data_IF_060306405210
#
_entry.id   IF_060306405210
#
_cell.length_a   1.000
_cell.length_b   1.000
_cell.length_c   1.000
_cell.angle_alpha   90.00
_cell.angle_beta   90.00
_cell.angle_gamma   90.00
#
_symmetry.space_group_name_H-M   'P 1'
#
loop_
_entity.id
_entity.type
_entity.pdbx_description
1 polymer ?
#
# COMPACT_ATOMS: atom_id res chain seq x y z
N UNK A 1 53.44 -45.51 1.68
CA UNK A 1 53.08 -45.53 2.79
C UNK A 1 53.95 -45.08 3.61
N UNK A 2 54.11 -44.55 4.57
CA UNK A 2 54.54 -44.05 5.49
C UNK A 2 54.73 -42.59 5.70
N UNK A 3 53.96 -41.83 6.68
CA UNK A 3 53.65 -40.56 7.40
C UNK A 3 54.88 -40.37 8.13
N UNK A 4 55.44 -38.87 8.01
CA UNK A 4 56.11 -38.20 9.33
C UNK A 4 56.11 -36.74 9.25
N UNK A 5 55.63 -36.41 10.71
CA UNK A 5 54.84 -35.15 10.86
C UNK A 5 55.67 -34.00 10.85
N UNK A 6 55.20 -33.06 11.09
CA UNK A 6 55.71 -31.55 11.49
C UNK A 6 55.23 -31.17 12.44
N UNK A 7 55.48 -30.74 13.32
CA UNK A 7 55.33 -30.03 14.69
C UNK A 7 56.29 -28.59 14.58
N UNK A 8 55.46 -27.51 14.59
CA UNK A 8 56.26 -26.52 16.17
C UNK A 8 55.13 -25.22 16.08
N UNK A 9 54.74 -25.38 17.67
CA UNK A 9 54.84 -23.91 18.13
C UNK A 9 53.56 -22.90 18.16
N UNK A 10 53.25 -22.96 19.09
CA UNK A 10 52.36 -22.28 20.16
C UNK A 10 53.36 -20.63 20.18
N UNK A 11 52.50 -19.36 20.40
CA UNK A 11 52.64 -18.79 20.92
C UNK A 11 51.56 -18.25 21.87
N UNK A 12 51.41 -18.19 22.70
CA UNK A 12 50.57 -17.49 23.88
C UNK A 12 50.69 -15.98 24.32
N UNK A 13 49.57 -15.03 24.12
CA UNK A 13 49.39 -14.29 24.58
C UNK A 13 48.38 -13.65 25.28
N UNK A 14 48.08 -14.01 26.49
CA UNK A 14 46.56 -13.54 27.41
C UNK A 14 46.16 -12.26 27.57
N UNK A 15 45.25 -11.84 26.70
CA UNK A 15 44.43 -10.47 27.32
C UNK A 15 43.00 -10.39 27.76
N UNK A 16 43.18 -10.42 29.25
CA UNK A 16 42.31 -10.09 30.18
C UNK A 16 40.56 -9.89 29.34
N UNK A 17 39.97 -10.86 29.98
CA UNK A 17 38.19 -10.81 30.48
C UNK A 17 38.26 -9.85 31.10
N UNK A 18 37.57 -8.69 31.46
CA UNK A 18 36.92 -8.56 32.36
C UNK A 18 35.40 -8.33 32.09
N UNK A 19 35.06 -9.13 33.16
CA UNK A 19 33.92 -8.90 33.90
C UNK A 19 32.88 -7.71 33.97
N UNK A 20 31.67 -7.12 33.31
CA UNK A 20 31.26 -6.38 33.72
C UNK A 20 29.82 -6.69 34.56
N UNK A 21 30.13 -6.46 35.67
CA UNK A 21 29.14 -7.16 36.65
C UNK A 21 27.94 -6.10 36.38
N UNK A 22 26.63 -6.31 36.43
CA UNK A 22 25.22 -5.76 36.00
C UNK A 22 24.65 -5.76 37.69
N UNK A 23 24.70 -5.01 38.44
CA UNK A 23 23.84 -4.87 39.55
C UNK A 23 22.68 -3.72 39.49
N UNK A 24 21.28 -3.98 38.98
CA UNK A 24 20.32 -3.43 39.35
C UNK A 24 19.10 -4.26 38.50
N UNK A 25 18.61 -5.40 39.38
CA UNK A 25 17.08 -6.16 39.74
C UNK A 25 16.87 -6.16 40.92
N UNK A 26 15.40 -5.45 41.32
CA UNK A 26 15.17 -5.90 42.82
C UNK A 26 14.13 -4.51 42.98
N UNK A 27 13.24 -4.71 42.77
CA UNK A 27 12.03 -3.90 43.64
C UNK A 27 10.89 -3.56 42.69
N UNK A 28 10.22 -4.38 42.15
CA UNK A 28 8.43 -4.25 42.08
C UNK A 28 7.82 -5.23 42.67
N UNK A 29 7.68 -5.39 44.38
CA UNK A 29 6.88 -5.53 45.40
C UNK A 29 6.76 -5.07 46.34
N UNK A 30 5.81 -3.51 46.57
CA UNK A 30 4.83 -3.05 47.41
C UNK A 30 3.65 -2.91 46.95
N UNK A 31 3.12 -3.72 47.13
CA UNK A 31 1.41 -3.83 47.41
C UNK A 31 1.55 -3.38 48.78
N UNK A 32 0.84 -2.49 48.93
CA UNK A 32 0.34 -1.73 50.36
C UNK A 32 -1.26 -1.46 50.21
N UNK A 33 -2.16 -2.47 50.84
CA UNK A 33 -3.23 -2.44 50.83
C UNK A 33 -3.71 -0.83 51.64
N UNK A 34 -4.57 -0.36 50.90
CA UNK A 34 -5.76 0.94 50.79
C UNK A 34 -7.68 0.14 51.17
N UNK A 35 -7.71 0.46 52.65
CA UNK A 35 -8.71 0.22 52.93
C UNK A 35 -10.23 1.38 52.45
N UNK A 36 -11.33 0.89 52.21
CA UNK A 36 -12.36 1.50 51.26
C UNK A 36 -13.18 2.11 52.42
N UNK A 37 -13.23 3.82 51.79
CA UNK A 37 -13.48 5.18 52.53
C UNK A 37 -14.77 5.10 52.63
N UNK A 38 -16.03 4.59 53.10
CA UNK A 38 -17.22 4.86 52.97
C UNK A 38 -17.81 6.49 52.78
N UNK A 39 -18.09 6.66 51.53
CA UNK A 39 -18.82 8.15 50.94
C UNK A 39 -19.98 7.58 50.18
N UNK A 40 -20.93 8.94 50.71
CA UNK A 40 -22.62 8.41 50.38
C UNK A 40 -23.25 8.26 49.41
N UNK A 41 -24.68 7.91 49.67
CA UNK A 41 -25.15 7.48 48.23
C UNK A 41 -25.41 8.96 47.67
N UNK A 42 -25.39 8.54 46.14
CA UNK A 42 -26.37 9.43 45.37
C UNK A 42 -26.39 9.40 43.68
N UNK A 43 -26.80 8.00 43.46
CA UNK A 43 -26.53 7.06 42.03
C UNK A 43 -27.79 8.12 41.22
N UNK A 44 -27.33 9.13 40.72
CA UNK A 44 -27.88 9.12 39.49
C UNK A 44 -27.71 8.50 37.85
N UNK A 45 -28.52 7.83 37.85
CA UNK A 45 -29.03 6.40 37.08
C UNK A 45 -28.30 7.19 35.82
N UNK A 46 -27.52 7.51 34.67
CA UNK A 46 -27.44 7.05 33.51
C UNK A 46 -27.84 6.41 33.01
N UNK A 47 -29.28 6.85 32.10
CA UNK A 47 -29.48 5.65 31.23
C UNK A 47 -28.32 5.60 30.00
N UNK A 48 -27.87 4.32 29.83
CA UNK A 48 -27.25 3.97 28.77
C UNK A 48 -27.71 3.46 27.70
N UNK A 49 -28.40 4.53 26.85
CA UNK A 49 -29.39 4.56 25.80
C UNK A 49 -28.27 3.08 24.60
N UNK A 50 -28.65 2.22 24.65
CA UNK A 50 -28.26 1.87 23.19
C UNK A 50 -28.74 1.75 22.07
N UNK A 51 -28.19 2.72 21.18
CA UNK A 51 -28.35 2.95 19.75
C UNK A 51 -28.73 2.37 19.15
N UNK A 52 -30.29 1.64 18.57
CA UNK A 52 -30.82 0.97 17.80
C UNK A 52 -30.78 1.54 16.15
N UNK A 53 -30.35 0.90 15.44
CA UNK A 53 -30.58 0.52 14.29
C UNK A 53 -32.17 0.82 13.48
N UNK A 54 -32.28 2.18 12.73
CA UNK A 54 -33.62 2.15 11.82
C UNK A 54 -33.87 0.90 11.42
N UNK A 55 -34.94 0.22 11.57
CA UNK A 55 -35.56 -0.76 10.38
C UNK A 55 -36.05 -0.08 9.73
N UNK A 56 -37.07 0.97 9.51
CA UNK A 56 -37.24 1.25 8.12
C UNK A 56 -36.90 2.34 7.68
N UNK A 57 -36.96 2.55 6.10
CA UNK A 57 -36.60 3.68 5.69
C UNK A 57 -36.92 5.04 5.50
N UNK A 58 -38.41 5.24 6.29
CA UNK A 58 -38.85 6.62 6.80
C UNK A 58 -38.26 6.88 8.09
N UNK A 59 -37.18 5.67 9.03
CA UNK A 59 -36.69 6.45 10.73
C UNK A 59 -35.37 6.48 9.74
N UNK A 60 -34.80 6.26 8.67
CA UNK A 60 -33.36 7.11 8.34
C UNK A 60 -33.68 8.27 8.04
N UNK A 61 -34.61 8.85 7.06
CA UNK A 61 -34.75 10.05 6.73
C UNK A 61 -34.96 10.84 7.78
N UNK A 62 -36.02 10.69 8.80
CA UNK A 62 -35.99 11.69 9.76
C UNK A 62 -34.67 11.69 10.79
N UNK A 63 -33.73 10.60 10.64
CA UNK A 63 -32.46 11.20 11.88
C UNK A 63 -31.81 12.26 11.12
N UNK A 64 -31.82 11.82 10.13
CA UNK A 64 -30.53 13.00 9.00
C UNK A 64 -31.58 14.23 8.86
N UNK A 65 -32.64 14.29 9.18
CA UNK A 65 -33.27 15.64 9.15
C UNK A 65 -33.24 16.35 10.37
N UNK A 66 -33.03 15.71 11.88
CA UNK A 66 -32.67 16.03 13.15
C UNK A 66 -31.09 16.16 13.06
N UNK A 67 -30.31 15.63 12.88
CA UNK A 67 -28.66 15.76 12.51
C UNK A 67 -28.58 17.25 11.90
N UNK A 68 -29.50 17.18 10.69
CA UNK A 68 -29.33 18.39 9.83
C UNK A 68 -29.54 19.81 10.68
N UNK A 69 -30.70 19.36 12.03
CA UNK A 69 -31.68 20.37 12.50
C UNK A 69 -30.04 21.16 13.63
N UNK A 70 -29.64 20.18 14.06
CA UNK A 70 -28.59 20.27 15.29
C UNK A 70 -27.38 20.85 14.42
N UNK A 71 -26.91 20.69 13.37
CA UNK A 71 -26.15 21.54 12.92
C UNK A 71 -26.23 22.43 12.55
N UNK A 72 -27.63 23.27 11.87
CA UNK A 72 -28.23 24.68 11.50
C UNK A 72 -28.16 25.61 13.04
N UNK A 73 -28.29 24.31 13.96
CA UNK A 73 -28.20 25.26 15.21
C UNK A 73 -26.80 26.06 15.88
N UNK A 74 -25.86 24.84 15.53
CA UNK A 74 -24.39 25.25 16.01
C UNK A 74 -23.54 26.13 15.46
N UNK A 75 -24.09 26.46 13.63
CA UNK A 75 -23.85 27.53 12.89
C UNK A 75 -24.21 28.94 13.61
N UNK A 76 -25.36 29.12 13.51
CA UNK A 76 -25.99 30.25 14.26
C UNK A 76 -25.60 30.15 15.91
N UNK A 77 -24.83 29.71 16.41
CA UNK A 77 -24.56 29.67 17.90
C UNK A 77 -23.20 30.27 18.49
N UNK A 78 -22.36 30.34 16.39
CA UNK A 78 -20.98 30.74 16.93
C UNK A 78 -20.80 32.19 16.34
N UNK A 79 -22.34 32.91 15.96
CA UNK A 79 -21.70 33.87 15.40
C UNK A 79 -22.32 35.32 16.71
N UNK A 80 -22.41 34.76 17.74
CA UNK A 80 -23.14 35.67 18.96
C UNK A 80 -22.62 35.94 19.90
N UNK A 81 -21.16 35.78 20.03
CA UNK A 81 -19.96 35.78 20.69
C UNK A 81 -18.44 36.34 20.38
N UNK A 82 -18.55 38.05 19.55
CA UNK A 82 -17.16 38.85 19.58
C UNK A 82 -17.64 39.88 20.21
N UNK A 83 -17.06 39.98 21.33
CA UNK A 83 -16.13 41.92 20.84
C UNK A 83 -15.22 41.82 22.54
N UNK A 84 -14.10 42.56 22.44
CA UNK A 84 -13.25 42.94 23.21
C UNK A 84 -12.13 42.36 23.17
N UNK A 85 -10.74 42.65 22.30
CA UNK A 85 -9.92 43.49 22.92
C UNK A 85 -8.89 44.14 21.96
N UNK A 86 -8.60 44.74 21.03
CA UNK A 86 -7.66 45.55 20.15
C UNK A 86 -6.49 45.85 20.98
N UNK A 87 -5.18 45.75 20.17
CA UNK A 87 -3.80 46.64 20.56
C UNK A 87 -3.01 46.25 19.52
N UNK A 88 -2.53 47.48 18.99
CA UNK A 88 -2.10 47.58 17.42
C UNK A 88 -0.17 46.43 17.64
N UNK A 89 0.47 46.81 16.48
CA UNK A 89 1.90 47.45 16.07
C UNK A 89 1.66 47.00 14.41
N UNK A 90 1.98 48.12 13.71
CA UNK A 90 2.43 48.57 12.77
C UNK A 90 3.28 47.36 11.65
N UNK A 91 2.68 47.77 11.05
CA UNK A 91 3.01 47.83 8.81
C UNK A 91 4.50 46.93 8.73
N UNK A 92 4.34 46.27 7.84
CA UNK A 92 4.96 46.17 6.13
C UNK A 92 4.45 45.51 4.67
N UNK A 93 4.21 46.13 4.08
CA UNK A 93 3.33 45.65 2.93
C UNK A 93 4.97 45.00 1.98
N UNK A 94 4.76 43.82 1.52
CA UNK A 94 5.14 42.39 0.59
C UNK A 94 4.10 42.12 0.24
N UNK A 95 3.64 41.83 -1.31
CA UNK A 95 2.69 41.23 -1.81
C UNK A 95 3.15 39.68 -2.39
N UNK A 96 2.45 39.11 -1.74
CA UNK A 96 2.40 37.59 -2.67
C UNK A 96 0.86 37.14 -2.48
N UNK A 97 0.99 36.52 -3.33
CA UNK A 97 -0.78 36.12 -4.00
C UNK A 97 -1.13 35.06 -3.16
N UNK A 98 -1.98 34.67 -2.88
CA UNK A 98 -2.98 33.69 -2.33
C UNK A 98 -2.58 32.55 -2.58
N UNK A 99 -1.80 31.50 -1.63
CA UNK A 99 -2.39 30.14 -2.09
C UNK A 99 -3.50 29.62 -1.07
N UNK A 100 -4.20 28.53 -1.95
CA UNK A 100 -5.25 27.87 -1.73
C UNK A 100 -5.36 27.38 -0.01
N UNK A 101 -6.36 27.57 0.41
CA UNK A 101 -6.04 26.83 1.63
C UNK A 101 -6.23 25.03 1.83
N UNK A 102 -5.71 24.59 2.43
CA UNK A 102 -5.63 23.29 2.42
C UNK A 102 -6.38 22.84 4.00
N UNK A 103 -7.18 23.11 4.23
CA UNK A 103 -7.97 22.41 5.22
C UNK A 103 -7.62 21.10 6.10
N UNK A 104 -7.01 21.14 6.86
CA UNK A 104 -6.25 19.70 7.59
C UNK A 104 -7.52 18.60 7.76
N UNK A 105 -6.86 17.53 7.07
CA UNK A 105 -7.91 16.53 6.52
C UNK A 105 -6.28 15.72 7.54
N UNK A 106 -7.42 15.09 9.18
CA UNK A 106 -6.79 14.28 9.80
C UNK A 106 -6.29 13.19 9.09
N UNK A 107 -4.79 12.58 9.22
CA UNK A 107 -4.50 11.12 9.01
C UNK A 107 -5.36 10.25 9.14
N UNK A 108 -6.11 9.59 7.62
CA UNK A 108 -7.10 8.44 7.57
C UNK A 108 -5.46 7.53 7.02
N UNK A 109 -5.38 6.69 7.58
CA UNK A 109 -4.45 5.50 7.50
C UNK A 109 -4.87 4.19 6.32
N UNK A 110 -5.76 4.98 5.50
CA UNK A 110 -6.35 4.07 4.24
C UNK A 110 -6.75 4.99 2.96
N UNK A 111 -5.30 3.68 2.26
CA UNK A 111 -5.46 3.90 0.67
C UNK A 111 -6.39 4.16 0.19
N UNK A 112 -7.56 5.29 0.36
CA UNK A 112 -8.92 5.36 -0.50
C UNK A 112 -8.74 5.74 -1.80
N UNK A 113 -9.42 4.99 -2.97
CA UNK A 113 -9.81 4.87 -4.17
C UNK A 113 -10.40 5.58 -4.90
N UNK A 114 -10.63 7.08 -4.68
CA UNK A 114 -11.62 8.16 -5.00
C UNK A 114 -11.19 8.49 -6.52
N UNK A 115 -10.28 7.95 -7.24
CA UNK A 115 -9.95 8.75 -8.55
C UNK A 115 -10.48 7.35 -9.82
N UNK A 116 -11.68 6.86 -9.56
CA UNK A 116 -11.95 5.65 -10.23
C UNK A 116 -12.19 6.43 -12.20
N UNK A 117 -11.33 6.14 -12.66
CA UNK A 117 -11.79 6.84 -14.19
C UNK A 117 -12.70 6.01 -14.85
N UNK A 118 -13.73 6.90 -15.55
CA UNK A 118 -14.87 6.79 -16.41
C UNK A 118 -14.64 4.75 -17.68
N UNK A 119 -13.58 4.83 -17.67
CA UNK A 119 -13.22 3.36 -18.46
C UNK A 119 -13.50 1.92 -17.86
N UNK A 120 -12.77 2.46 -16.56
CA UNK A 120 -12.80 1.50 -15.40
C UNK A 120 -14.19 1.17 -14.81
N UNK A 121 -15.35 1.91 -15.03
CA UNK A 121 -16.56 2.39 -14.99
C UNK A 121 -17.15 1.76 -15.75
N UNK A 122 -16.70 1.48 -16.84
CA UNK A 122 -17.30 0.95 -18.35
C UNK A 122 -17.14 -0.81 -18.49
N UNK A 123 -16.28 -0.91 -17.84
CA UNK A 123 -15.77 -2.36 -17.08
C UNK A 123 -16.29 -3.49 -16.52
N UNK A 124 -16.87 -2.78 -15.64
CA UNK A 124 -17.80 -2.97 -14.56
C UNK A 124 -19.26 -2.95 -15.13
N UNK A 125 -20.30 -1.99 -15.94
CA UNK A 125 -20.98 -1.41 -16.30
C UNK A 125 -21.68 -2.99 -17.46
N UNK A 126 -20.63 -3.60 -18.24
CA UNK A 126 -20.50 -3.84 -19.42
C UNK A 126 -20.69 -2.71 -20.33
N UNK A 127 -20.63 -2.97 -21.52
CA UNK A 127 -20.65 -2.15 -22.87
C UNK A 127 -21.89 -1.96 -23.08
N UNK A 128 -22.01 -0.70 -22.71
CA UNK A 128 -23.65 0.10 -23.06
C UNK A 128 -23.28 0.24 -24.54
N UNK A 129 -24.07 -0.77 -25.60
CA UNK A 129 -24.50 -0.39 -26.89
C UNK A 129 -25.51 1.17 -26.66
N UNK A 130 -25.12 1.61 -27.15
CA UNK A 130 -26.57 3.27 -27.19
C UNK A 130 -27.63 2.57 -27.56
N UNK A 131 -28.93 2.23 -27.02
CA UNK A 131 -30.00 2.74 -26.42
C UNK A 131 -30.45 3.87 -25.97
N UNK A 132 -31.11 4.66 -26.77
CA UNK A 132 -31.84 6.39 -26.20
C UNK A 132 -33.13 5.61 -25.61
N UNK A 133 -33.18 6.29 -24.30
CA UNK A 133 -34.64 6.39 -23.38
C UNK A 133 -34.73 5.85 -22.24
N UNK A 134 -35.32 7.12 -21.61
CA UNK A 134 -35.03 7.39 -20.11
C UNK A 134 -35.58 6.30 -19.16
N UNK A 135 -34.48 5.95 -17.92
CA UNK A 135 -35.63 6.79 -16.82
C UNK A 135 -34.08 7.08 -16.00
N UNK A 136 -34.49 8.15 -14.72
CA UNK A 136 -33.40 8.28 -13.89
C UNK A 136 -33.26 7.67 -12.85
N UNK A 137 -33.60 6.37 -12.60
CA UNK A 137 -33.41 5.71 -11.59
C UNK A 137 -32.67 4.65 -11.50
N UNK A 138 -32.22 4.29 -12.90
CA UNK A 138 -31.01 3.54 -13.25
C UNK A 138 -29.51 4.01 -13.20
N UNK A 139 -29.65 4.69 -11.99
CA UNK A 139 -27.92 5.34 -11.42
C UNK A 139 -27.15 4.31 -10.90
N UNK A 140 -27.56 3.35 -9.82
CA UNK A 140 -26.61 2.64 -9.56
C UNK A 140 -26.20 1.27 -10.17
N UNK A 141 -24.83 1.18 -10.59
CA UNK A 141 -24.24 0.70 -10.58
C UNK A 141 -24.03 -0.36 -9.76
N UNK A 142 -24.51 -1.38 -9.44
CA UNK A 142 -24.44 -2.69 -8.35
C UNK A 142 -23.82 -3.41 -8.80
N UNK A 143 -22.81 -3.05 -9.73
CA UNK A 143 -21.21 -3.96 -10.01
C UNK A 143 -20.60 -4.07 -8.83
N UNK A 144 -20.56 -5.46 -8.38
CA UNK A 144 -19.27 -5.56 -7.17
C UNK A 144 -17.83 -4.78 -7.46
N UNK A 145 -17.35 -4.22 -6.92
CA UNK A 145 -16.09 -3.85 -6.97
C UNK A 145 -15.00 -4.53 -6.44
N UNK A 146 -15.26 -5.92 -5.77
CA UNK A 146 -14.48 -6.95 -5.62
C UNK A 146 -14.38 -7.70 -6.65
N UNK A 147 -14.72 -7.10 -8.00
CA UNK A 147 -14.02 -8.16 -9.04
C UNK A 147 -12.70 -8.55 -9.24
N UNK A 148 -12.17 -9.27 -10.16
CA UNK A 148 -10.83 -9.27 -11.20
C UNK A 148 -11.16 -8.06 -12.19
N UNK A 149 -10.41 -6.99 -12.57
CA UNK A 149 -10.18 -6.38 -13.44
C UNK A 149 -9.44 -6.40 -14.21
N UNK A 150 -8.98 -5.57 -15.45
CA UNK A 150 -7.86 -5.75 -16.50
C UNK A 150 -6.92 -5.51 -16.23
N UNK A 151 -6.81 -4.22 -14.95
CA UNK A 151 -5.82 -3.98 -14.40
C UNK A 151 -5.30 -4.23 -12.78
N UNK A 152 -4.23 -5.08 -12.36
CA UNK A 152 -4.18 -5.60 -11.12
C UNK A 152 -3.09 -5.54 -10.55
N UNK A 153 -2.75 -5.29 -9.10
CA UNK A 153 -1.51 -4.92 -9.13
C UNK A 153 -0.90 -6.32 -8.19
N UNK A 154 0.40 -6.63 -8.56
CA UNK A 154 1.36 -7.95 -7.46
C UNK A 154 2.23 -7.49 -6.41
N UNK A 155 2.02 -7.93 -5.25
CA UNK A 155 3.23 -7.94 -4.23
C UNK A 155 3.66 -9.22 -3.45
N UNK A 156 4.58 -9.41 -3.45
CA UNK A 156 5.05 -11.11 -3.01
C UNK A 156 6.21 -10.88 -1.83
N UNK A 157 5.87 -11.18 -0.32
CA UNK A 157 6.55 -11.57 0.33
C UNK A 157 7.94 -12.72 0.27
N UNK A 158 8.49 -12.55 0.60
CA UNK A 158 9.68 -13.76 0.69
C UNK A 158 10.06 -14.06 1.86
N UNK A 159 11.31 -14.85 2.15
CA UNK A 159 11.95 -15.73 2.76
C UNK A 159 13.33 -16.31 2.13
N UNK A 160 14.36 -16.16 3.35
CA UNK A 160 15.68 -16.36 3.14
C UNK A 160 15.88 -18.06 2.92
N UNK A 161 16.48 -18.61 2.08
CA UNK A 161 17.10 -20.23 1.72
C UNK A 161 18.16 -20.41 1.60
N UNK A 162 18.72 -21.64 1.60
CA UNK A 162 20.06 -22.07 1.33
C UNK A 162 20.48 -21.53 2.24
N UNK A 163 21.82 -22.39 2.52
CA UNK A 163 22.71 -22.53 3.56
C UNK A 163 23.34 -20.78 4.02
N UNK A 164 23.17 -20.03 3.06
CA UNK A 164 23.65 -18.29 3.75
C UNK A 164 22.04 -17.43 3.43
N UNK A 165 21.35 -17.99 3.62
CA UNK A 165 19.42 -17.38 3.35
C UNK A 165 19.63 -16.58 2.40
N UNK A 166 20.29 -16.35 1.68
CA UNK A 166 20.47 -15.43 0.10
C UNK A 166 19.28 -15.31 -0.57
N UNK A 167 18.89 -16.60 -0.84
CA UNK A 167 18.40 -16.93 -2.55
C UNK A 167 16.71 -16.51 -1.41
N UNK A 168 15.93 -16.05 -2.18
CA UNK A 168 14.66 -15.45 -2.17
C UNK A 168 13.66 -17.08 -2.58
N UNK A 169 12.95 -17.22 -1.50
CA UNK A 169 11.39 -18.34 -1.76
C UNK A 169 10.51 -17.44 -1.32
N UNK A 170 9.33 -17.88 -2.23
CA UNK A 170 7.80 -16.99 -2.04
C UNK A 170 7.48 -17.61 -0.50
N UNK A 171 6.50 -16.66 0.23
CA UNK A 171 6.32 -16.75 1.00
C UNK A 171 4.49 -16.49 1.52
N UNK A 172 4.36 -15.32 0.87
CA UNK A 172 2.99 -14.43 0.50
C UNK A 172 2.44 -14.37 -0.46
N UNK A 173 1.12 -14.03 -1.40
CA UNK A 173 1.55 -13.57 -2.55
C UNK A 173 0.20 -12.69 -2.20
N UNK A 174 0.27 -11.62 -2.91
CA UNK A 174 -1.22 -10.75 -2.60
C UNK A 174 -1.59 -10.15 -4.21
N UNK A 175 -3.06 -10.02 -4.96
CA UNK A 175 -3.28 -9.41 -6.14
C UNK A 175 -4.04 -8.15 -5.48
N UNK A 176 -4.04 -7.47 -5.82
CA UNK A 176 -5.64 -6.16 -6.13
C UNK A 176 -6.21 -5.80 -7.24
N UNK A 177 -7.07 -5.53 -7.55
CA UNK A 177 -7.84 -4.92 -8.43
C UNK A 177 -7.41 -3.69 -8.39
N UNK A 178 -8.16 -3.06 -9.37
CA UNK A 178 -7.89 -1.54 -10.05
C UNK A 178 -8.40 -0.50 -8.97
N UNK A 179 -9.39 -0.97 -7.79
CA UNK A 179 -10.03 -0.56 -6.85
C UNK A 179 -9.37 -0.90 -5.90
N UNK A 180 -8.11 -1.11 -5.81
CA UNK A 180 -7.06 -1.82 -4.71
C UNK A 180 -7.91 -2.62 -3.89
N UNK A 181 -9.43 -3.66 -4.19
CA UNK A 181 -10.01 -4.67 -3.69
C UNK A 181 -8.72 -5.93 -3.38
N UNK A 182 -8.85 -6.63 -2.42
CA UNK A 182 -7.87 -7.77 -2.71
C UNK A 182 -8.77 -9.00 -3.24
N UNK A 183 -8.19 -9.30 -4.25
CA UNK A 183 -8.82 -10.21 -5.28
C UNK A 183 -8.01 -11.90 -4.75
N UNK A 184 -6.95 -11.42 -4.21
CA UNK A 184 -5.88 -13.19 -4.01
C UNK A 184 -5.06 -12.58 -2.99
N UNK A 185 -5.13 -13.18 -1.91
CA UNK A 185 -4.06 -13.22 -1.06
C UNK A 185 -4.02 -14.71 -0.43
N UNK A 186 -2.68 -15.04 -0.22
CA UNK A 186 -2.69 -16.43 0.25
C UNK A 186 -1.14 -16.73 1.09
N UNK A 187 -0.81 -17.49 1.91
CA UNK A 187 0.26 -17.45 2.60
C UNK A 187 1.02 -18.88 0.93
N UNK A 188 2.39 -19.36 1.41
CA UNK A 188 2.47 -20.58 0.65
C UNK A 188 3.69 -21.49 1.30
N UNK A 189 2.95 -22.68 1.05
CA UNK A 189 4.49 -23.34 1.79
C UNK A 189 5.54 -24.08 1.36
N UNK A 190 6.50 -23.56 2.42
CA UNK A 190 7.96 -23.75 2.02
C UNK A 190 8.38 -24.87 1.05
N UNK A 191 9.01 -24.20 0.04
CA UNK A 191 9.53 -26.08 -0.77
C UNK A 191 10.78 -26.35 -0.28
N UNK A 192 11.63 -25.68 1.15
CA UNK A 192 12.62 -26.03 1.28
C UNK A 192 12.52 -25.23 2.74
N UNK A 193 13.40 -25.81 3.53
CA UNK A 193 13.58 -25.16 4.53
C UNK A 193 14.57 -23.80 4.76
N UNK A 194 13.46 -23.04 5.14
CA UNK A 194 13.38 -21.85 5.91
C UNK A 194 14.51 -21.36 6.91
N UNK A 195 15.67 -20.69 6.30
CA UNK A 195 16.83 -19.97 7.20
C UNK A 195 16.76 -18.97 8.05
N UNK A 196 15.89 -17.72 7.16
CA UNK A 196 15.82 -16.61 7.43
C UNK A 196 14.43 -16.38 7.05
N UNK A 197 13.24 -15.68 8.15
CA UNK A 197 12.09 -15.73 8.06
C UNK A 197 11.78 -13.87 7.55
N UNK A 198 13.17 -12.82 7.71
CA UNK A 198 12.97 -12.09 7.55
C UNK A 198 11.78 -11.05 8.02
N UNK A 199 11.10 -11.45 9.14
CA UNK A 199 10.09 -11.02 10.25
C UNK A 199 10.19 -9.57 9.89
N UNK A 200 11.66 -8.71 10.31
CA UNK A 200 11.25 -7.62 10.25
C UNK A 200 11.17 -6.52 8.63
N UNK A 201 11.12 -7.65 8.10
CA UNK A 201 10.66 -7.04 6.84
C UNK A 201 9.42 -7.47 6.07
N UNK A 202 9.27 -8.45 6.07
CA UNK A 202 8.27 -9.28 5.60
C UNK A 202 6.51 -9.49 6.36
N UNK A 203 7.02 -9.71 7.37
CA UNK A 203 6.07 -10.34 8.52
C UNK A 203 5.82 -11.07 8.67
N UNK A 204 6.56 -12.10 7.81
CA UNK A 204 6.31 -13.87 7.82
C UNK A 204 7.01 -14.78 9.10
N UNK A 205 6.30 -15.40 9.72
CA UNK A 205 6.25 -16.22 10.76
C UNK A 205 6.32 -17.41 10.66
N UNK A 206 7.02 -18.26 11.43
CA UNK A 206 6.49 -20.03 10.60
C UNK A 206 5.27 -20.07 11.14
N UNK A 207 4.60 -19.86 11.89
CA UNK A 207 3.49 -20.34 12.00
C UNK A 207 2.02 -19.95 10.88
N UNK A 208 2.82 -18.92 9.89
CA UNK A 208 1.80 -18.25 9.05
C UNK A 208 2.01 -19.51 7.70
N UNK A 209 2.99 -20.16 8.01
CA UNK A 209 3.63 -21.15 6.73
C UNK A 209 3.05 -22.48 7.28
N UNK A 210 2.85 -22.88 8.16
CA UNK A 210 1.76 -23.59 9.19
C UNK A 210 0.60 -24.09 8.25
N UNK A 211 0.35 -25.04 7.44
CA UNK A 211 -0.35 -25.29 6.36
C UNK A 211 -0.97 -24.91 5.49
N UNK A 212 0.06 -23.89 4.90
CA UNK A 212 -0.13 -22.86 3.79
C UNK A 212 -0.52 -24.22 3.08
N UNK A 213 -0.98 -23.29 1.44
CA UNK A 213 -1.21 -24.19 0.92
C UNK A 213 -0.19 -24.25 -0.28
N UNK A 214 0.10 -25.49 -1.13
CA UNK A 214 1.32 -25.62 -1.96
C UNK A 214 1.69 -24.43 -2.89
N UNK A 215 3.39 -24.40 -3.54
CA UNK A 215 3.61 -23.51 -4.25
C UNK A 215 2.55 -23.52 -5.34
N UNK A 216 3.00 -25.14 -5.95
CA UNK A 216 1.93 -25.56 -7.48
C UNK A 216 0.93 -24.87 -7.79
N UNK A 217 0.16 -25.07 -6.43
CA UNK A 217 -1.59 -24.69 -6.23
C UNK A 217 -1.69 -22.73 -6.28
N UNK A 218 -1.11 -22.39 -5.48
CA UNK A 218 -0.83 -20.91 -5.67
C UNK A 218 -0.21 -20.37 -6.83
N UNK A 219 0.58 -21.10 -7.20
CA UNK A 219 1.12 -20.69 -8.61
C UNK A 219 0.40 -20.63 -9.57
N UNK A 220 -0.20 -22.04 -9.90
CA UNK A 220 -1.69 -21.99 -10.77
C UNK A 220 -2.68 -20.94 -11.01
N UNK A 221 -3.11 -20.65 -9.39
CA UNK A 221 -4.41 -20.10 -9.30
C UNK A 221 -3.35 -18.44 -9.19
N UNK A 222 -2.51 -17.62 -9.45
CA UNK A 222 -1.74 -16.61 -9.69
C UNK A 222 -1.83 -16.51 -10.86
N UNK A 223 -0.73 -17.26 -11.39
CA UNK A 223 -1.00 -17.72 -13.00
C UNK A 223 -2.52 -17.45 -14.51
N UNK A 224 -3.45 -17.75 -13.64
CA UNK A 224 -5.33 -17.90 -14.12
C UNK A 224 -5.14 -16.00 -13.85
N UNK A 225 -5.09 -15.36 -12.84
CA UNK A 225 -5.27 -14.52 -12.54
C UNK A 225 -4.56 -13.02 -13.16
N UNK A 226 -3.15 -13.70 -13.59
CA UNK A 226 -2.24 -12.77 -14.36
C UNK A 226 -2.34 -12.81 -15.82
N UNK A 227 -3.26 -13.86 -16.16
CA UNK A 227 -3.59 -14.21 -17.65
C UNK A 227 -4.36 -12.89 -18.83
N UNK A 228 -3.70 -12.40 -19.30
CA UNK A 228 -4.38 -11.10 -20.31
C UNK A 228 -4.55 -9.79 -19.34
N UNK A 229 -3.75 -9.79 -18.37
CA UNK A 229 -3.81 -8.27 -17.56
C UNK A 229 -2.62 -7.50 -17.98
N UNK A 230 -2.86 -6.40 -17.14
CA UNK A 230 -1.91 -5.48 -16.86
C UNK A 230 -1.48 -5.32 -15.44
N UNK A 231 -0.47 -5.85 -15.85
CA UNK A 231 0.21 -6.29 -14.59
C UNK A 231 1.22 -4.85 -13.50
N UNK A 232 0.76 -4.88 -12.61
CA UNK A 232 1.27 -3.25 -11.69
C UNK A 232 1.78 -4.09 -11.19
N UNK A 233 3.01 -3.22 -10.40
CA UNK A 233 3.70 -3.65 -8.72
C UNK A 233 4.95 -2.87 -8.94
N UNK A 234 5.52 -2.77 -7.94
CA UNK A 234 6.82 -2.12 -7.63
C UNK A 234 8.16 -3.07 -7.54
N UNK A 235 9.24 -3.09 -8.65
CA UNK A 235 10.25 -4.10 -8.94
C UNK A 235 9.87 -5.39 -9.03
N UNK A 236 8.69 -5.92 -10.16
CA UNK A 236 8.11 -6.76 -10.28
C UNK A 236 9.10 -8.01 -10.56
N UNK A 237 10.15 -7.52 -11.35
CA UNK A 237 11.21 -9.02 -11.19
C UNK A 237 11.32 -9.28 -10.26
N UNK A 238 11.52 -9.20 -8.99
CA UNK A 238 11.99 -10.17 -7.91
C UNK A 238 10.43 -11.13 -8.23
N UNK A 239 9.48 -10.80 -7.90
CA UNK A 239 7.58 -11.20 -7.42
C UNK A 239 7.92 -12.50 -8.58
N UNK A 240 7.89 -11.64 -9.70
CA UNK A 240 7.75 -12.66 -10.83
C UNK A 240 9.02 -14.12 -11.05
N UNK A 241 10.35 -13.81 -10.62
CA UNK A 241 11.27 -14.70 -10.22
C UNK A 241 11.00 -15.77 -9.45
N UNK A 242 10.37 -15.15 -8.15
CA UNK A 242 9.76 -16.62 -7.01
C UNK A 242 8.90 -17.04 -7.20
N UNK A 243 7.94 -16.46 -8.18
CA UNK A 243 6.62 -17.32 -8.63
C UNK A 243 7.27 -18.22 -9.54
N UNK A 244 8.10 -17.85 -10.66
CA UNK A 244 8.60 -18.68 -11.37
C UNK A 244 7.32 -18.66 -12.38
N UNK A 245 6.91 -17.72 -13.06
CA UNK A 245 6.00 -16.51 -14.10
C UNK A 245 6.68 -15.48 -14.65
N UNK A 246 6.79 -16.01 -16.58
CA UNK A 246 6.71 -14.75 -17.33
C UNK A 246 5.40 -13.65 -17.35
N UNK A 247 5.36 -12.55 -17.16
CA UNK A 247 4.75 -11.60 -17.87
C UNK A 247 4.83 -11.04 -19.44
N UNK A 248 4.01 -10.49 -19.96
CA UNK A 248 4.39 -9.70 -21.20
C UNK A 248 4.89 -8.69 -20.97
N UNK A 249 6.36 -7.98 -21.74
CA UNK A 249 6.90 -7.16 -21.10
C UNK A 249 5.99 -5.43 -21.26
N UNK A 250 5.03 -5.54 -22.63
CA UNK A 250 4.37 -4.10 -23.12
C UNK A 250 3.02 -4.73 -22.03
N UNK A 251 2.85 -5.38 -21.07
CA UNK A 251 1.54 -5.19 -19.75
C UNK A 251 1.89 -5.43 -18.75
N UNK A 252 3.15 -4.78 -18.03
CA UNK A 252 4.19 -4.30 -16.93
C UNK A 252 3.79 -2.95 -17.01
N UNK A 253 3.28 -2.26 -15.87
CA UNK A 253 3.32 -1.38 -15.38
C UNK A 253 4.44 -1.57 -13.86
N UNK A 254 5.76 -1.48 -13.87
CA UNK A 254 6.60 -1.13 -12.79
C UNK A 254 7.27 0.00 -12.33
N UNK A 255 6.00 0.38 -11.33
CA UNK A 255 6.35 1.46 -10.72
C UNK A 255 7.60 2.20 -10.47
N UNK A 256 8.93 1.28 -9.85
CA UNK A 256 10.20 1.28 -9.95
C UNK A 256 11.04 1.74 -11.04
N UNK A 257 10.75 1.46 -12.01
CA UNK A 257 11.00 1.53 -13.74
C UNK A 257 10.41 2.82 -14.14
N UNK A 258 9.56 3.71 -13.56
CA UNK A 258 8.92 4.60 -14.24
C UNK A 258 9.42 5.75 -14.31
N UNK A 259 10.06 6.35 -15.51
CA UNK A 259 10.86 7.57 -15.28
C UNK A 259 10.47 8.33 -14.63
N UNK A 260 9.59 9.08 -15.31
CA UNK A 260 9.07 10.05 -14.04
C UNK A 260 9.14 10.39 -12.90
N UNK A 261 8.58 9.02 -12.32
CA UNK A 261 8.63 8.48 -10.89
C UNK A 261 10.24 8.71 -10.53
N UNK A 262 11.43 8.13 -11.56
CA UNK A 262 12.83 8.40 -10.89
C UNK A 262 13.75 9.63 -10.43
N UNK A 263 12.70 10.79 -11.78
CA UNK A 263 12.62 12.05 -11.84
C UNK A 263 11.99 12.74 -10.77
N UNK A 264 11.05 12.78 -10.54
CA UNK A 264 10.65 13.36 -8.76
C UNK A 264 11.68 12.79 -7.99
N UNK A 265 11.56 11.39 -7.90
CA UNK A 265 12.04 11.01 -6.38
C UNK A 265 13.77 11.20 -6.34
N UNK A 266 14.14 11.54 -7.39
CA UNK A 266 15.93 11.99 -7.99
C UNK A 266 16.79 10.99 -7.58
N UNK A 267 16.12 9.35 -8.12
CA UNK A 267 17.18 8.29 -7.99
C UNK A 267 16.73 7.61 -9.32
N UNK A 268 17.22 6.36 -9.63
CA UNK A 268 17.40 5.79 -10.50
C UNK A 268 16.70 4.05 -9.81
N UNK A 269 16.52 4.29 -8.68
CA UNK A 269 15.74 3.05 -7.88
C UNK A 269 15.10 3.53 -6.64
N UNK A 270 13.55 4.45 -6.94
CA UNK A 270 12.83 4.96 -5.88
C UNK A 270 12.58 3.74 -5.33
N UNK A 271 12.51 3.70 -3.64
CA UNK A 271 11.64 2.42 -3.12
C UNK A 271 10.20 3.15 -3.35
N UNK A 272 9.01 2.32 -2.67
CA UNK A 272 8.01 2.21 -2.94
C UNK A 272 7.49 3.18 -1.94
N UNK A 273 7.90 2.84 -0.36
CA UNK A 273 7.81 4.16 0.65
C UNK A 273 8.38 5.27 0.35
N UNK A 274 9.16 5.52 -0.72
CA UNK A 274 9.67 7.13 -0.68
C UNK A 274 8.91 7.46 -2.14
N UNK A 275 7.63 6.87 -2.77
CA UNK A 275 7.30 6.95 -3.93
C UNK A 275 5.66 7.15 -3.23
N UNK A 276 5.58 6.64 -2.24
CA UNK A 276 4.10 6.69 -1.35
C UNK A 276 3.91 8.24 -0.82
N UNK A 277 5.46 8.16 0.37
CA UNK A 277 5.07 9.44 1.28
C UNK A 277 5.37 10.44 -0.07
N UNK A 278 6.31 10.85 -1.08
CA UNK A 278 6.25 11.86 -2.08
C UNK A 278 4.92 12.19 -3.27
N UNK A 279 4.41 11.20 -3.51
CA UNK A 279 3.30 11.57 -4.52
C UNK A 279 1.83 11.33 -3.83
N UNK A 280 2.07 10.22 -2.69
CA UNK A 280 0.76 10.14 -2.41
C UNK A 280 0.43 10.65 -0.72
N UNK A 281 1.11 11.22 -0.21
CA UNK A 281 1.57 11.84 1.20
C UNK A 281 1.04 10.71 2.26
N UNK A 282 1.34 9.61 2.06
CA UNK A 282 1.22 8.73 2.87
C UNK A 282 2.74 7.80 3.38
N UNK A 283 2.28 7.37 4.80
CA UNK A 283 3.77 6.75 5.31
C UNK A 283 3.57 5.04 4.92
N UNK A 284 4.08 4.92 4.36
CA UNK A 284 3.94 2.83 4.57
C UNK A 284 5.11 2.46 5.21
N UNK A 285 5.32 1.11 5.31
CA UNK A 285 6.79 0.14 5.66
C UNK A 285 7.03 0.92 6.90
N UNK A 286 6.91 1.39 7.62
CA UNK A 286 6.84 1.71 9.32
C UNK A 286 7.42 0.84 10.45
N UNK A 287 7.15 -0.63 9.98
CA UNK A 287 7.41 -1.98 10.65
C UNK A 287 7.39 -2.78 9.66
N UNK A 288 6.64 -4.05 9.73
CA UNK A 288 6.70 -5.03 9.10
C UNK A 288 5.87 -4.47 7.79
N UNK A 289 6.26 -5.32 6.91
CA UNK A 289 5.37 -5.03 5.56
C UNK A 289 4.24 -6.06 5.83
N UNK A 290 3.60 -5.32 4.27
CA UNK A 290 2.22 -6.05 4.17
C UNK A 290 2.04 -6.11 2.69
N UNK A 291 2.26 -6.87 2.11
CA UNK A 291 2.12 -6.93 0.72
C UNK A 291 0.96 -6.43 -0.09
N UNK A 292 -0.13 -6.83 0.92
CA UNK A 292 -1.59 -6.10 0.33
C UNK A 292 -1.88 -4.57 0.64
N UNK A 293 -0.91 -4.21 1.46
CA UNK A 293 -0.49 -2.60 1.39
C UNK A 293 0.23 -2.15 0.61
N UNK A 294 1.28 -2.79 0.17
CA UNK A 294 2.26 -2.44 -0.78
C UNK A 294 1.54 -2.34 -2.22
N UNK A 295 0.87 -4.09 -2.88
CA UNK A 295 -0.03 -4.01 -3.91
C UNK A 295 -0.87 -3.23 -4.12
N UNK A 296 -1.79 -2.18 -3.01
CA UNK A 296 -2.69 -1.30 -3.25
C UNK A 296 -1.52 0.03 -3.63
N UNK A 297 -0.72 0.57 -3.08
CA UNK A 297 -0.21 1.68 -3.27
C UNK A 297 0.43 1.88 -4.38
N UNK A 298 0.86 0.48 -4.83
CA UNK A 298 1.48 0.51 -6.22
C UNK A 298 0.54 0.31 -7.05
N UNK A 299 -0.51 0.21 -7.02
CA UNK A 299 -1.79 0.36 -7.65
C UNK A 299 -2.46 1.54 -7.83
N UNK A 300 -2.58 2.30 -6.69
CA UNK A 300 -2.73 3.74 -6.44
C UNK A 300 -1.43 5.04 -6.85
N UNK A 301 -0.14 4.50 -7.01
CA UNK A 301 0.48 5.54 -7.80
C UNK A 301 0.10 5.28 -9.23
N UNK A 302 0.49 3.85 -10.18
CA UNK A 302 -0.23 3.84 -11.43
C UNK A 302 -1.31 4.42 -11.84
N UNK A 303 -2.29 4.51 -11.09
CA UNK A 303 -3.69 4.94 -11.28
C UNK A 303 -3.50 6.63 -11.48
N UNK A 304 -3.18 7.21 -10.10
CA UNK A 304 -2.72 8.40 -10.37
C UNK A 304 -1.87 9.05 -11.77
N UNK A 305 -0.75 8.20 -11.83
CA UNK A 305 -0.18 8.45 -13.58
C UNK A 305 -0.90 8.11 -14.82
N UNK A 306 -1.60 7.10 -14.45
CA UNK A 306 -2.74 6.42 -15.58
C UNK A 306 -2.47 6.67 -16.80
N UNK A 307 -3.50 7.96 -17.05
CA UNK A 307 -3.10 8.57 -18.06
C UNK A 307 -1.93 8.81 -19.13
N UNK A 308 -1.38 9.79 -18.04
CA UNK A 308 0.61 9.79 -18.56
C UNK A 308 1.20 8.61 -19.20
N UNK A 309 0.99 7.79 -18.36
CA UNK A 309 1.50 6.53 -18.34
C UNK A 309 1.06 5.82 -19.91
N UNK A 310 -0.13 5.41 -19.63
CA UNK A 310 -0.14 5.05 -21.10
C UNK A 310 -0.30 5.41 -22.47
N UNK A 311 -0.65 6.70 -22.07
CA UNK A 311 -0.10 7.50 -23.65
C UNK A 311 1.40 7.10 -23.90
N UNK A 312 2.06 7.45 -22.93
CA UNK A 312 3.63 7.13 -23.19
C UNK A 312 3.72 6.00 -24.13
N UNK A 313 3.12 4.92 -23.58
CA UNK A 313 3.36 3.55 -23.92
C UNK A 313 2.90 3.51 -25.32
N UNK A 314 1.68 4.07 -25.57
CA UNK A 314 1.37 3.97 -26.93
C UNK A 314 2.03 4.73 -27.80
N UNK A 315 2.37 5.87 -27.81
CA UNK A 315 3.51 6.38 -28.87
C UNK A 315 4.55 5.86 -28.61
N UNK A 316 5.11 5.46 -27.55
CA UNK A 316 6.53 5.00 -27.78
C UNK A 316 6.31 2.90 -28.85
N UNK A 317 5.08 2.47 -28.88
CA UNK A 317 4.73 1.76 -29.98
C UNK A 317 4.56 2.04 -31.59
N UNK A 318 3.97 3.26 -31.70
CA UNK A 318 3.12 3.97 -32.53
C UNK A 318 4.42 4.56 -33.50
N UNK A 319 5.52 5.09 -32.52
CA UNK A 319 6.85 6.43 -33.18
C UNK A 319 7.62 4.77 -33.66
N UNK A 320 8.17 5.07 -34.85
CA UNK A 320 9.00 3.94 -35.41
C UNK A 320 10.35 4.14 -34.63
N UNK A 321 10.89 2.82 -34.43
CA UNK A 321 12.54 3.22 -34.01
C UNK A 321 13.67 4.26 -34.84
N UNK A 322 14.75 4.78 -34.51
CA UNK A 322 15.15 5.70 -34.84
C UNK A 322 16.18 5.09 -35.62
N UNK A 323 16.04 4.04 -35.51
CA UNK A 323 17.22 2.85 -35.81
C UNK A 323 16.68 2.60 -37.16
N UNK A 324 14.69 2.53 -37.63
CA UNK A 324 14.29 1.95 -38.86
C UNK A 324 14.00 2.74 -39.81
N UNK A 325 14.39 4.40 -39.07
CA UNK A 325 14.35 5.78 -40.10
C UNK A 325 15.54 5.89 -40.58
N UNK A 326 16.84 5.78 -39.92
CA UNK A 326 18.46 5.91 -40.15
C UNK A 326 18.51 4.87 -41.71
N UNK A 327 18.10 3.71 -40.82
CA UNK A 327 18.13 2.47 -42.33
C UNK A 327 17.52 2.69 -43.63
N UNK A 328 15.82 3.32 -43.15
CA UNK A 328 15.85 3.49 -44.75
C UNK A 328 16.13 4.92 -45.32
N UNK A 329 16.57 5.87 -44.72
CA UNK A 329 17.28 7.14 -45.68
C UNK A 329 18.68 6.37 -46.16
N UNK A 330 19.10 5.40 -45.57
CA UNK A 330 20.64 4.82 -46.11
C UNK A 330 20.28 3.54 -47.31
N UNK A 331 19.06 3.19 -47.66
CA UNK A 331 18.75 2.20 -48.77
C UNK A 331 18.19 3.25 -49.90
N UNK A 332 17.90 4.23 -49.52
CA UNK A 332 17.11 5.01 -50.84
C UNK A 332 18.09 5.93 -51.61
N UNK A 333 19.59 5.74 -51.23
CA UNK A 333 20.96 6.63 -51.41
C UNK A 333 21.81 5.55 -52.21
N UNK A 334 21.61 3.97 -52.60
CA UNK A 334 22.08 3.16 -53.15
C UNK A 334 21.19 2.76 -54.65
N UNK A 335 20.32 3.53 -54.80
CA UNK A 335 20.00 3.29 -56.36
C UNK A 335 19.16 4.30 -57.09
N UNK A 336 20.41 5.64 -57.44
CA UNK A 336 20.58 6.49 -57.97
C UNK A 336 21.57 7.18 -58.41
#
# INVERSE_FOLDING_TARGET
>A
MAEVANECKSENLKRKRKHSRNPHSKDWNKRRKLEPSKRNRDAKKTRIIQPQLPQTATEISSNWKALHALLEKEKNTKETTGDLKQRHKKMFKRTLKPKPKLDNIASSKEVWFDDVDPEDLEEITGKKTKTETGDANDMLVTGSLEGITKRIALDCEMVGVGSDAKRHMLARVSIVNSHGHVVYDSFVAPQEKVVDYRTHVSGIRSENLKNAPEFKTVQLEVSKILKEKILVGHSLKNDLEVLLLDHPRKNIRDTAKYKPFQKIVKTKTPSLKKLAKQLLNISIQEGEHSSVQDAQVAMKLYTLHRKQWERQLHEARVKPSKNALVNKLVTTSHDR
#
